data_IF_497985313978
#
_entry.id   IF_497985313978
#
_cell.length_a   1.000
_cell.length_b   1.000
_cell.length_c   1.000
_cell.angle_alpha   90.00
_cell.angle_beta   90.00
_cell.angle_gamma   90.00
#
_symmetry.space_group_name_H-M   'P 1'
#
loop_
_entity.id
_entity.type
_entity.pdbx_description
1 polymer ?
#
# COMPACT_ATOMS: atom_id res chain seq x y z
N UNK A 1 34.74 -15.83 -24.04
CA UNK A 1 33.84 -15.31 -22.85
C UNK A 1 33.05 -13.84 -23.31
N UNK A 2 31.98 -14.01 -22.98
CA UNK A 2 30.95 -12.88 -23.32
C UNK A 2 30.54 -12.52 -23.00
N UNK A 3 30.58 -11.20 -22.21
CA UNK A 3 30.02 -10.08 -21.64
C UNK A 3 29.37 -9.39 -22.55
N UNK A 4 28.33 -9.69 -22.90
CA UNK A 4 27.31 -8.77 -23.65
C UNK A 4 27.38 -7.65 -22.69
N UNK A 5 28.06 -6.37 -22.86
CA UNK A 5 28.02 -5.49 -21.87
C UNK A 5 26.59 -4.36 -22.40
N UNK A 6 25.70 -4.62 -22.84
CA UNK A 6 24.56 -3.95 -22.83
C UNK A 6 23.58 -4.78 -21.33
N UNK A 7 23.77 -6.09 -20.91
CA UNK A 7 23.08 -6.29 -20.05
C UNK A 7 22.93 -5.76 -18.75
N UNK A 8 24.69 -4.71 -18.54
CA UNK A 8 24.47 -4.00 -17.25
C UNK A 8 24.75 -2.53 -17.06
N UNK A 9 23.74 -1.82 -18.46
CA UNK A 9 23.26 -0.49 -18.74
C UNK A 9 22.35 -0.61 -17.29
N UNK A 10 22.59 0.47 -16.28
CA UNK A 10 21.32 0.53 -14.74
C UNK A 10 19.54 0.48 -15.45
N UNK A 11 19.35 -0.62 -15.45
CA UNK A 11 17.48 -0.31 -15.98
C UNK A 11 17.34 0.99 -15.35
N UNK A 12 16.89 1.65 -15.97
CA UNK A 12 15.90 3.17 -15.78
C UNK A 12 15.15 2.57 -15.05
N UNK A 13 15.28 2.61 -13.64
CA UNK A 13 13.94 1.63 -12.74
C UNK A 13 13.01 3.07 -13.02
N UNK A 14 11.59 1.91 -13.84
CA UNK A 14 10.37 2.40 -14.35
C UNK A 14 9.99 2.95 -13.08
N UNK A 15 9.73 4.76 -12.96
CA UNK A 15 9.14 4.79 -12.14
C UNK A 15 8.15 4.61 -11.69
N UNK A 16 7.52 4.89 -10.51
CA UNK A 16 6.08 3.77 -9.76
C UNK A 16 5.04 5.39 -9.62
N UNK A 17 4.51 5.36 -11.24
CA UNK A 17 3.72 5.97 -11.95
C UNK A 17 2.17 5.81 -10.85
N UNK A 18 1.15 6.95 -11.35
CA UNK A 18 -0.02 6.11 -11.29
C UNK A 18 -1.07 5.75 -12.43
N UNK A 19 -0.25 4.98 -13.97
CA UNK A 19 -0.45 4.41 -14.29
C UNK A 19 -0.38 3.08 -13.93
N UNK A 20 0.92 2.90 -13.24
CA UNK A 20 1.32 1.33 -12.64
C UNK A 20 0.54 0.90 -11.17
N UNK A 21 0.04 2.29 -10.90
CA UNK A 21 -0.51 2.07 -9.51
C UNK A 21 -1.88 1.82 -9.47
N UNK A 22 -2.82 2.55 -11.16
CA UNK A 22 -3.84 1.71 -11.59
C UNK A 22 -3.75 0.39 -11.85
N UNK A 23 -2.89 0.24 -12.14
CA UNK A 23 -3.03 -1.78 -12.36
C UNK A 23 -2.61 -2.32 -11.30
N UNK A 24 -1.85 -2.06 -10.52
CA UNK A 24 -1.65 -2.49 -8.77
C UNK A 24 -3.67 -2.53 -8.33
N UNK A 25 -3.94 -1.17 -8.53
CA UNK A 25 -5.36 -1.20 -7.74
C UNK A 25 -6.16 -1.71 -8.82
N UNK A 26 -6.47 -2.49 -9.89
CA UNK A 26 -7.39 -3.64 -10.51
C UNK A 26 -6.90 -5.13 -10.41
N UNK A 27 -5.54 -5.08 -9.89
CA UNK A 27 -5.20 -6.21 -9.60
C UNK A 27 -5.58 -6.97 -8.43
N UNK A 28 -5.01 -5.66 -7.07
CA UNK A 28 -6.09 -5.87 -5.36
C UNK A 28 -7.76 -5.80 -5.81
N UNK A 29 -7.87 -5.00 -6.63
CA UNK A 29 -9.37 -5.30 -6.44
C UNK A 29 -10.44 -6.47 -7.00
N UNK A 30 -9.66 -7.38 -7.91
CA UNK A 30 -9.85 -8.97 -8.56
C UNK A 30 -9.64 -10.29 -7.35
N UNK A 31 -8.84 -9.62 -6.65
CA UNK A 31 -8.33 -10.69 -5.35
C UNK A 31 -9.47 -11.02 -4.56
N UNK A 32 -10.10 -9.88 -4.41
CA UNK A 32 -11.38 -9.38 -3.18
C UNK A 32 -12.31 -9.57 -4.16
N UNK A 33 -12.93 -9.35 -5.50
CA UNK A 33 -14.61 -9.10 -5.71
C UNK A 33 -14.54 -9.37 -7.12
N UNK A 34 -15.10 -10.15 -7.67
CA UNK A 34 -15.87 -10.18 -8.90
C UNK A 34 -16.50 -9.11 -9.45
N UNK A 35 -17.31 -8.48 -8.57
CA UNK A 35 -17.54 -6.89 -9.25
C UNK A 35 -17.18 -5.93 -9.78
N UNK A 36 -17.26 -5.77 -11.24
CA UNK A 36 -16.48 -5.21 -12.00
C UNK A 36 -16.88 -3.54 -11.62
N UNK A 37 -17.97 -3.03 -11.16
CA UNK A 37 -18.75 -2.17 -11.00
C UNK A 37 -17.80 -1.35 -9.68
N UNK A 38 -16.87 -2.26 -8.95
CA UNK A 38 -16.30 -1.56 -7.87
C UNK A 38 -14.94 -1.04 -8.43
N UNK A 39 -14.55 0.22 -8.28
CA UNK A 39 -13.26 0.67 -8.91
C UNK A 39 -12.42 1.22 -7.75
N UNK A 40 -12.99 1.35 -6.56
CA UNK A 40 -11.82 1.85 -5.52
C UNK A 40 -11.62 0.60 -4.09
N UNK A 41 -10.83 0.52 -4.16
CA UNK A 41 -10.27 -0.42 -2.92
C UNK A 41 -10.95 -0.25 -1.70
N UNK A 42 -11.02 1.20 -1.23
CA UNK A 42 -11.28 2.03 -0.34
C UNK A 42 -13.27 1.64 -0.21
N UNK A 43 -13.63 1.75 -1.22
CA UNK A 43 -15.16 1.84 -1.47
C UNK A 43 -15.35 -0.42 -0.77
N UNK A 44 -14.39 -0.92 -1.75
CA UNK A 44 -14.67 -2.11 -1.42
C UNK A 44 -14.29 -2.39 0.32
N UNK A 45 -13.27 -2.29 0.66
CA UNK A 45 -13.04 -2.46 2.12
C UNK A 45 -14.35 -1.92 2.97
N UNK A 46 -14.98 -0.69 2.54
CA UNK A 46 -16.06 -0.12 3.71
C UNK A 46 -17.14 -1.29 3.33
N UNK A 47 -17.61 -1.85 2.21
CA UNK A 47 -19.13 -2.67 1.98
C UNK A 47 -18.08 -3.84 2.85
N UNK A 48 -17.29 -4.51 2.67
CA UNK A 48 -16.41 -5.61 3.53
C UNK A 48 -16.70 -5.66 5.05
N UNK A 49 -16.39 -4.31 5.25
CA UNK A 49 -16.47 -4.45 7.03
C UNK A 49 -17.02 -4.28 8.01
N UNK A 50 -18.18 -4.60 6.96
CA UNK A 50 -19.42 -4.57 8.34
C UNK A 50 -19.72 -6.15 7.99
N UNK A 51 -19.45 -7.45 7.51
CA UNK A 51 -19.57 -8.70 6.73
C UNK A 51 -18.14 -9.46 7.10
N UNK A 52 -16.97 -9.08 6.88
CA UNK A 52 -15.64 -9.76 6.74
C UNK A 52 -14.54 -9.57 8.15
N UNK A 53 -14.17 -10.51 8.78
CA UNK A 53 -12.61 -9.96 9.66
C UNK A 53 -11.71 -9.19 8.65
N UNK A 54 -10.59 -8.20 10.03
CA UNK A 54 -10.49 -7.14 9.96
C UNK A 54 -8.70 -7.99 8.47
N UNK A 55 -8.88 -9.13 8.73
CA UNK A 55 -7.42 -9.93 8.08
C UNK A 55 -7.90 -10.84 6.76
N UNK A 56 -9.26 -10.66 6.49
CA UNK A 56 -10.27 -10.54 5.52
C UNK A 56 -9.91 -9.26 4.29
N UNK A 57 -10.32 -8.30 5.07
CA UNK A 57 -10.33 -6.96 4.01
C UNK A 57 -9.09 -6.32 3.41
N UNK A 58 -9.45 -5.87 2.31
CA UNK A 58 -8.39 -5.76 1.53
C UNK A 58 -7.29 -4.07 2.05
N UNK A 59 -5.94 -4.06 1.38
CA UNK A 59 -5.86 -2.84 2.58
C UNK A 59 -6.52 -1.37 2.01
N UNK A 60 -6.22 -0.67 2.66
CA UNK A 60 -6.54 0.47 2.53
C UNK A 60 -5.49 1.08 1.37
N UNK A 61 -6.39 2.02 0.45
CA UNK A 61 -5.68 2.17 -0.65
C UNK A 61 -4.15 3.41 -0.67
N UNK A 62 -4.26 4.03 0.59
CA UNK A 62 -2.54 4.47 0.94
C UNK A 62 -2.10 3.10 1.57
N UNK A 63 -2.14 2.79 2.28
CA UNK A 63 -1.71 1.40 2.70
C UNK A 63 -0.86 0.78 1.81
N UNK A 64 -1.62 0.30 0.32
CA UNK A 64 -1.50 -0.23 -0.84
C UNK A 64 -0.37 0.43 -1.60
N UNK A 65 -0.21 2.30 -1.46
CA UNK A 65 0.69 2.71 -2.51
C UNK A 65 1.78 2.85 -1.51
N UNK A 66 1.67 2.91 -0.32
CA UNK A 66 3.10 2.97 0.31
C UNK A 66 3.54 1.25 0.28
N UNK A 67 3.02 -0.02 0.57
CA UNK A 67 3.27 -0.74 0.15
C UNK A 67 4.39 -1.09 -1.32
N UNK A 68 3.81 -0.72 -2.47
CA UNK A 68 4.05 -0.74 -3.52
C UNK A 68 5.51 0.04 -3.68
N UNK A 69 5.46 1.57 -3.05
CA UNK A 69 6.34 2.21 -3.06
C UNK A 69 8.01 1.35 -2.32
N UNK A 70 7.53 0.92 -1.31
CA UNK A 70 8.83 -0.18 -0.17
C UNK A 70 9.30 -1.23 -1.31
N UNK A 71 8.16 -2.14 -2.38
CA UNK A 71 8.39 -3.13 -2.50
C UNK A 71 9.10 -2.77 -3.80
N UNK A 72 9.00 -1.43 -4.64
CA UNK A 72 9.60 -0.55 -5.79
C UNK A 72 10.94 -0.35 -5.47
N UNK A 73 11.30 0.46 -4.27
CA UNK A 73 12.70 0.58 -3.50
C UNK A 73 13.10 -1.09 -3.34
N UNK A 74 12.84 -1.88 -2.81
CA UNK A 74 13.88 -3.36 -2.87
C UNK A 74 14.37 -3.86 -3.95
N UNK A 75 13.69 -3.73 -5.31
CA UNK A 75 13.76 -4.16 -6.75
C UNK A 75 15.03 -2.78 -6.82
N UNK A 76 14.73 -1.73 -6.75
CA UNK A 76 15.85 -0.95 -6.90
C UNK A 76 17.21 -1.41 -6.17
N UNK A 77 17.30 -1.43 -5.43
CA UNK A 77 18.34 -2.36 -4.34
C UNK A 77 18.60 -3.65 -5.19
N UNK A 78 17.77 -4.84 -4.93
CA UNK A 78 18.01 -5.80 -6.28
C UNK A 78 18.36 -5.81 -7.79
N UNK A 79 17.93 -4.36 -8.41
CA UNK A 79 18.93 -4.57 -9.73
C UNK A 79 19.85 -4.40 -9.84
N UNK A 80 20.53 -3.14 -8.79
CA UNK A 80 21.94 -2.72 -8.33
C UNK A 80 22.52 -4.00 -7.78
N UNK A 81 22.24 -4.60 -7.38
CA UNK A 81 22.76 -5.65 -6.05
C UNK A 81 24.68 -6.37 -6.34
N UNK A 82 25.00 -5.96 -7.97
CA UNK A 82 25.77 -6.11 -8.35
C UNK A 82 26.96 -5.25 -8.64
N UNK A 83 26.51 -3.79 -8.31
CA UNK A 83 27.26 -2.89 -8.09
C UNK A 83 28.00 -2.27 -7.07
N UNK A 84 29.29 -2.09 -7.30
CA UNK A 84 30.09 -2.14 -5.45
C UNK A 84 29.70 -1.15 -5.16
N UNK A 85 28.97 0.00 -5.39
CA UNK A 85 28.45 1.22 -4.70
C UNK A 85 26.85 1.27 -5.46
N UNK A 86 26.32 1.44 -4.48
CA UNK A 86 24.73 2.01 -5.15
C UNK A 86 24.75 3.23 -4.18
N UNK A 87 23.93 4.13 -5.32
CA UNK A 87 23.40 5.14 -4.36
C UNK A 87 21.53 5.63 -4.79
N UNK A 88 20.87 4.97 -3.90
CA UNK A 88 19.63 4.47 -4.06
C UNK A 88 19.23 6.08 -3.68
N UNK A 89 17.57 6.15 -4.39
CA UNK A 89 16.92 7.28 -3.75
C UNK A 89 16.61 7.60 -2.26
N UNK A 90 15.79 9.01 -2.15
CA UNK A 90 15.95 8.65 -0.29
C UNK A 90 14.48 7.79 0.06
N UNK A 91 15.30 6.81 0.81
CA UNK A 91 14.17 6.06 1.15
C UNK A 91 12.78 6.26 2.04
N UNK A 92 12.85 7.59 2.74
CA UNK A 92 11.66 8.43 3.05
C UNK A 92 10.71 8.66 2.03
N UNK A 93 10.82 8.85 0.69
CA UNK A 93 10.40 8.71 -0.42
C UNK A 93 9.22 7.37 -0.75
N UNK A 94 9.80 6.39 -0.03
CA UNK A 94 9.33 5.13 -0.50
C UNK A 94 8.71 4.34 0.66
N UNK A 95 7.90 4.84 0.90
CA UNK A 95 7.07 4.53 2.15
C UNK A 95 7.54 4.00 3.34
N UNK A 96 8.75 4.59 3.77
CA UNK A 96 9.12 4.44 5.17
C UNK A 96 9.09 5.69 5.75
N UNK A 97 9.60 5.61 7.03
CA UNK A 97 9.71 6.81 7.78
C UNK A 97 10.76 6.88 9.11
N UNK A 98 11.20 7.59 9.73
CA UNK A 98 12.21 7.42 10.55
C UNK A 98 11.52 7.96 11.91
N UNK A 99 11.71 7.19 13.00
CA UNK A 99 11.04 7.06 13.99
C UNK A 99 12.37 7.25 15.17
N UNK A 100 12.58 7.29 16.40
CA UNK A 100 14.01 7.13 16.86
C UNK A 100 14.85 6.50 16.35
N UNK A 101 15.43 7.40 15.36
CA UNK A 101 16.84 6.99 14.62
C UNK A 101 16.51 5.10 13.65
N UNK A 102 15.38 4.72 13.36
CA UNK A 102 14.80 3.71 13.52
C UNK A 102 14.02 3.89 11.80
N UNK A 103 14.49 2.90 10.66
CA UNK A 103 13.20 2.94 9.44
C UNK A 103 11.98 2.48 10.16
N UNK A 104 11.14 2.85 9.63
CA UNK A 104 9.68 1.85 10.20
C UNK A 104 8.90 1.78 8.70
N UNK A 105 8.02 1.12 8.43
CA UNK A 105 6.90 1.47 7.11
C UNK A 105 6.52 2.35 7.66
N UNK A 106 6.31 3.12 6.52
CA UNK A 106 4.58 3.93 7.28
C UNK A 106 3.58 3.42 6.33
N UNK A 107 2.75 3.71 7.44
CA UNK A 107 1.22 2.90 7.07
C UNK A 107 0.34 3.78 6.88
N UNK A 108 0.24 4.66 7.90
CA UNK A 108 -1.06 5.79 7.42
C UNK A 108 -0.59 6.91 8.28
N UNK A 109 -0.71 8.30 7.67
CA UNK A 109 -0.47 9.39 8.50
C UNK A 109 -1.74 10.10 8.53
N UNK A 110 -3.16 8.89 8.28
CA UNK A 110 -4.25 10.01 8.80
C UNK A 110 -4.12 9.18 10.51
N UNK A 111 -5.11 9.74 11.20
CA UNK A 111 -5.71 8.97 12.41
C UNK A 111 -6.53 8.05 11.78
N UNK A 112 -6.49 6.83 12.59
CA UNK A 112 -7.68 5.47 12.41
C UNK A 112 -8.87 5.72 12.40
N UNK A 113 -9.24 6.93 13.51
CA UNK A 113 -10.34 7.32 13.07
C UNK A 113 -10.58 8.73 13.05
N UNK A 114 -11.52 9.48 12.50
CA UNK A 114 -12.23 11.45 12.99
C UNK A 114 -11.70 11.57 13.95
N UNK A 115 -10.64 12.56 14.42
CA UNK A 115 -10.77 12.93 15.64
C UNK A 115 -11.35 13.41 16.46
N UNK A 116 -12.47 13.75 15.84
CA UNK A 116 -14.30 13.55 16.36
C UNK A 116 -14.88 12.38 16.66
N UNK A 117 -14.38 11.98 17.72
CA UNK A 117 -15.43 10.61 18.28
C UNK A 117 -16.68 10.79 17.99
N UNK A 118 -17.52 12.49 18.29
CA UNK A 118 -18.53 12.70 18.58
C UNK A 118 -19.67 12.34 17.17
N UNK A 119 -19.10 11.85 16.14
CA UNK A 119 -19.50 11.44 15.11
C UNK A 119 -20.40 10.35 15.15
N UNK A 120 -19.54 8.79 15.69
CA UNK A 120 -19.53 7.71 16.31
C UNK A 120 -20.72 7.64 17.52
N UNK A 121 -21.10 8.42 17.91
CA UNK A 121 -21.56 8.69 19.40
C UNK A 121 -23.26 7.76 19.27
N UNK A 122 -23.75 7.67 17.82
CA UNK A 122 -25.36 7.46 17.57
C UNK A 122 -25.35 6.05 16.59
N UNK A 123 -25.15 4.69 17.62
CA UNK A 123 -25.78 3.87 16.54
C UNK A 123 -27.05 3.86 17.35
N UNK A 124 -28.36 3.84 15.80
CA UNK A 124 -30.09 4.08 16.69
C UNK A 124 -30.26 2.81 17.10
N UNK A 125 -29.50 1.83 17.50
CA UNK A 125 -29.68 0.59 18.14
C UNK A 125 -29.95 0.57 19.28
N UNK A 126 -31.66 0.12 19.34
CA UNK A 126 -32.49 -0.01 20.79
C UNK A 126 -31.74 -1.00 21.50
N UNK A 127 -31.69 -0.85 22.59
CA UNK A 127 -30.91 -1.88 23.88
C UNK A 127 -31.18 -2.95 23.83
N UNK A 128 -30.80 -4.37 23.63
CA UNK A 128 -31.31 -5.44 23.31
C UNK A 128 -31.97 -5.64 24.93
N UNK A 129 -33.03 -5.95 25.36
CA UNK A 129 -33.24 -6.47 26.71
C UNK A 129 -33.04 -8.25 26.14
N UNK A 130 -32.11 -8.17 27.34
CA UNK A 130 -31.74 -9.60 27.42
C UNK A 130 -32.55 -9.67 29.27
N UNK A 131 -34.17 -10.36 29.21
CA UNK A 131 -34.50 -10.64 30.13
C UNK A 131 -34.39 -12.55 30.23
#
# INVERSE_FOLDING_TARGET
>A
MWVNSKLFDPIETANFDDILFKEVHTFVLRLYTSNEEISSVNNLRGILAASKTLEKLPPTEYSLKQHCLRAHYQTIIWLNAFNPVINPPNVLEYGWQLINGKLVPLFQTLPPFPQDLAILSSCGCKKGNYT
#
